data_IF_261568288264
#
_entry.id   IF_261568288264
#
_cell.length_a   1.000
_cell.length_b   1.000
_cell.length_c   1.000
_cell.angle_alpha   90.00
_cell.angle_beta   90.00
_cell.angle_gamma   90.00
#
_symmetry.space_group_name_H-M   'P 1'
#
loop_
_entity.id
_entity.type
_entity.pdbx_description
1 polymer ?
#
# COMPACT_ATOMS: atom_id res chain seq x y z
N UNK A 1 -4.67 -18.43 -2.85
CA UNK A 1 -3.62 -17.50 -3.25
C UNK A 1 -4.15 -16.03 -1.92
N UNK A 2 -4.44 -15.36 -2.29
CA UNK A 2 -4.75 -14.11 -1.25
C UNK A 2 -4.35 -13.80 -0.06
N UNK A 3 -5.12 -15.00 0.89
CA UNK A 3 -4.33 -15.38 2.15
C UNK A 3 -3.18 -16.03 2.26
N UNK A 4 -2.55 -16.83 1.50
CA UNK A 4 -1.05 -16.74 1.35
C UNK A 4 -0.04 -16.00 1.62
N UNK A 5 -0.61 -14.89 0.68
CA UNK A 5 -0.32 -13.62 -0.39
C UNK A 5 0.21 -12.51 1.36
N UNK A 6 -1.44 -12.80 2.14
CA UNK A 6 -1.09 -11.97 3.43
C UNK A 6 -0.15 -12.21 4.35
N UNK A 7 -0.16 -13.75 4.67
CA UNK A 7 0.47 -14.04 5.56
C UNK A 7 2.28 -14.39 5.13
N UNK A 8 3.17 -14.06 4.05
CA UNK A 8 4.25 -13.65 3.27
C UNK A 8 4.45 -12.69 3.46
N UNK A 9 3.40 -11.57 3.06
CA UNK A 9 3.84 -9.92 3.09
C UNK A 9 3.89 -9.61 4.97
N UNK A 10 2.85 -10.66 5.61
CA UNK A 10 3.15 -10.13 6.93
C UNK A 10 4.52 -10.70 7.88
N UNK A 11 4.73 -11.96 7.16
CA UNK A 11 6.20 -12.07 8.00
C UNK A 11 7.26 -11.49 7.34
N UNK A 12 7.84 -10.97 6.14
CA UNK A 12 8.79 -10.35 5.12
C UNK A 12 9.45 -8.92 5.40
N UNK A 13 7.48 -8.08 6.12
CA UNK A 13 8.06 -6.68 6.53
C UNK A 13 8.87 -6.99 8.21
N UNK A 14 10.13 -6.93 8.15
CA UNK A 14 10.66 -7.04 9.39
C UNK A 14 10.38 -6.04 10.34
N UNK A 15 10.28 -4.24 9.84
CA UNK A 15 10.44 -3.68 10.80
C UNK A 15 8.64 -3.61 11.43
N UNK A 16 8.75 -3.36 12.84
CA UNK A 16 7.52 -3.68 13.70
C UNK A 16 6.88 -2.50 13.41
N UNK A 17 7.26 -1.57 12.93
CA UNK A 17 6.38 -0.05 13.05
C UNK A 17 5.88 -0.02 11.26
N UNK A 18 6.67 -0.57 10.78
CA UNK A 18 6.43 -0.60 9.35
C UNK A 18 5.17 -1.83 8.90
N UNK A 19 5.55 -2.73 9.37
CA UNK A 19 4.02 -3.90 9.23
C UNK A 19 2.90 -3.39 10.19
N UNK A 20 2.92 -2.63 11.53
CA UNK A 20 1.86 -2.45 11.87
C UNK A 20 1.29 -1.45 11.16
N UNK A 21 2.10 -0.49 10.96
CA UNK A 21 0.96 0.84 9.95
C UNK A 21 0.57 0.22 8.99
N UNK A 22 1.17 -0.57 7.92
CA UNK A 22 0.36 -1.37 7.30
C UNK A 22 -1.03 -1.78 7.50
N UNK A 23 -0.84 -2.74 8.64
CA UNK A 23 -2.05 -3.42 9.42
C UNK A 23 -2.83 -2.60 9.31
N UNK A 24 -2.89 -1.60 10.06
CA UNK A 24 -3.57 -0.17 10.83
C UNK A 24 -4.47 0.80 9.36
N UNK A 25 -3.83 1.19 8.60
CA UNK A 25 -3.91 1.10 7.05
C UNK A 25 -5.28 0.34 6.47
N UNK A 26 -4.91 -0.73 6.28
CA UNK A 26 -5.60 -1.95 5.31
C UNK A 26 -6.56 -1.85 6.40
N UNK A 27 -7.17 -2.38 7.48
CA UNK A 27 -7.96 -2.46 8.21
C UNK A 27 -8.76 -1.11 8.37
N UNK A 28 -8.43 0.17 8.55
CA UNK A 28 -8.81 1.23 8.27
C UNK A 28 -9.86 1.39 7.03
N UNK A 29 -9.07 0.96 5.93
CA UNK A 29 -9.54 1.10 4.38
C UNK A 29 -10.24 0.28 3.82
N UNK A 30 -10.24 -0.78 4.93
CA UNK A 30 -11.50 -1.45 4.65
C UNK A 30 -13.21 -1.14 5.44
N UNK A 31 -12.88 -0.76 6.71
CA UNK A 31 -13.78 -0.47 7.67
C UNK A 31 -14.29 1.09 7.09
N UNK A 32 -13.65 1.83 6.31
CA UNK A 32 -13.98 3.05 5.22
C UNK A 32 -15.08 2.52 4.45
N UNK A 33 -14.50 1.95 3.57
CA UNK A 33 -15.17 1.38 2.18
C UNK A 33 -16.31 1.01 2.69
N UNK A 34 -16.39 -0.54 3.56
CA UNK A 34 -17.64 -0.59 4.22
C UNK A 34 -18.73 0.33 4.70
N UNK A 35 -18.73 1.48 5.25
CA UNK A 35 -19.12 2.46 5.62
C UNK A 35 -19.72 3.52 4.13
N UNK A 36 -18.85 3.48 3.52
CA UNK A 36 -19.10 4.39 2.46
C UNK A 36 -20.08 3.52 1.22
N UNK A 37 -19.90 2.04 1.20
CA UNK A 37 -20.29 1.12 0.37
C UNK A 37 -21.98 1.28 -0.08
N UNK A 38 -22.66 0.99 1.75
CA UNK A 38 -23.81 1.48 2.15
C UNK A 38 -25.10 2.02 1.21
N UNK A 39 -24.14 2.90 0.52
CA UNK A 39 -25.46 3.98 0.01
C UNK A 39 -24.66 4.73 -1.43
N UNK A 40 -23.54 4.67 -1.69
CA UNK A 40 -22.80 5.56 -2.61
C UNK A 40 -21.75 5.38 -3.91
N UNK A 41 -22.09 3.72 -3.68
CA UNK A 41 -20.82 3.54 -4.98
C UNK A 41 -21.25 2.19 -5.36
N UNK A 42 -21.75 1.64 -6.55
CA UNK A 42 -21.88 0.39 -7.06
C UNK A 42 -20.81 -0.33 -6.92
N UNK A 43 -20.60 -1.31 -6.65
CA UNK A 43 -19.67 -2.55 -6.60
C UNK A 43 -20.20 -3.38 -8.09
N UNK A 44 -18.84 -3.88 -8.97
CA UNK A 44 -19.13 -4.29 -9.98
C UNK A 44 -19.30 -5.95 -9.07
N UNK A 45 -18.64 -6.47 -8.39
CA UNK A 45 -18.40 -7.63 -8.04
C UNK A 45 -18.08 -7.38 -6.78
N UNK A 46 -19.19 -7.14 -5.59
CA UNK A 46 -19.23 -7.10 -4.40
C UNK A 46 -18.92 -7.83 -3.85
N UNK A 47 -19.84 -9.63 -3.98
CA UNK A 47 -19.34 -10.88 -3.54
C UNK A 47 -17.82 -11.28 -3.39
N UNK A 48 -17.00 -10.14 -4.18
CA UNK A 48 -15.05 -10.79 -4.20
C UNK A 48 -14.42 -10.11 -2.73
N UNK A 49 -15.21 -8.70 -2.57
CA UNK A 49 -14.96 -7.94 -1.90
C UNK A 49 -16.08 -8.08 0.10
N UNK A 50 -16.85 -8.47 -0.38
CA UNK A 50 -17.69 -9.60 1.26
C UNK A 50 -17.03 -10.70 1.23
N UNK A 51 -16.48 -11.73 0.58
CA UNK A 51 -15.97 -12.90 0.67
C UNK A 51 -14.38 -12.65 1.34
N UNK A 52 -13.72 -11.38 0.68
CA UNK A 52 -12.39 -11.12 1.35
C UNK A 52 -12.79 -10.97 3.08
N UNK A 53 -13.25 -10.20 2.99
CA UNK A 53 -13.71 -9.38 4.76
C UNK A 53 -14.32 -10.31 5.78
N UNK A 54 -15.16 -11.11 5.21
CA UNK A 54 -15.32 -12.02 6.20
C UNK A 54 -14.36 -13.40 6.35
N UNK A 55 -13.58 -13.74 5.14
CA UNK A 55 -12.49 -14.73 5.89
C UNK A 55 -11.57 -14.50 6.23
N UNK A 56 -11.53 -12.95 6.10
CA UNK A 56 -10.48 -12.07 7.31
C UNK A 56 -10.89 -11.78 8.20
N UNK A 57 -12.24 -11.83 8.89
CA UNK A 57 -12.51 -11.27 10.10
C UNK A 57 -11.67 -11.71 11.49
N UNK A 58 -11.34 -11.07 11.76
CA UNK A 58 -10.46 -10.72 13.36
C UNK A 58 -8.64 -10.89 12.97
N UNK A 59 -8.64 -10.96 11.86
CA UNK A 59 -6.92 -11.30 11.26
C UNK A 59 -6.40 -9.52 10.48
N UNK A 60 -5.34 -9.83 10.23
CA UNK A 60 -4.76 -8.61 10.12
C UNK A 60 -5.03 -8.48 8.28
N UNK A 61 -4.77 -7.35 7.74
CA UNK A 61 -5.69 -6.61 6.54
C UNK A 61 -4.20 -5.98 5.93
N UNK A 62 -3.67 -6.67 5.14
CA UNK A 62 -2.59 -5.76 4.48
C UNK A 62 -3.43 -4.61 3.36
N UNK A 63 -2.84 -3.35 3.64
CA UNK A 63 -3.23 -2.25 2.95
C UNK A 63 -3.36 -2.80 1.03
N UNK A 64 -2.26 -3.10 0.64
CA UNK A 64 -1.68 -3.37 -0.73
C UNK A 64 -2.88 -4.44 -1.26
N UNK A 65 -2.94 -5.29 -0.51
CA UNK A 65 -4.13 -6.61 -0.61
C UNK A 65 -5.53 -6.09 -0.81
N UNK A 66 -5.98 -5.34 0.60
CA UNK A 66 -7.62 -5.10 0.26
C UNK A 66 -7.34 -3.89 -0.48
N UNK A 67 -6.90 -3.42 -0.74
CA UNK A 67 -6.59 -2.13 -2.09
C UNK A 67 -6.95 -2.81 -3.63
N UNK A 68 -6.31 -3.96 -3.39
CA UNK A 68 -6.37 -4.12 -4.62
C UNK A 68 -7.84 -5.44 -4.91
N UNK A 69 -8.12 -6.10 -3.87
CA UNK A 69 -9.19 -6.86 -3.75
C UNK A 69 -10.71 -5.26 -4.28
N UNK A 70 -10.36 -4.20 -3.57
CA UNK A 70 -11.48 -3.39 -3.56
C UNK A 70 -11.59 -2.93 -5.40
N UNK A 71 -10.34 -2.47 -5.97
CA UNK A 71 -10.21 -2.23 -7.21
C UNK A 71 -11.21 -3.61 -7.83
N UNK A 72 -10.36 -4.68 -7.96
CA UNK A 72 -11.02 -6.02 -8.43
C UNK A 72 -13.01 -6.11 -8.11
N UNK A 73 -13.14 -5.45 -7.05
CA UNK A 73 -14.67 -5.64 -6.73
C UNK A 73 -15.31 -4.29 -7.41
N UNK A 74 -14.81 -2.96 -7.67
CA UNK A 74 -14.91 -2.12 -8.65
C UNK A 74 -15.08 -2.31 -10.02
N UNK A 75 -14.16 -3.35 -10.53
CA UNK A 75 -14.06 -3.60 -11.87
C UNK A 75 -12.98 -2.89 -12.70
N UNK A 76 -12.43 -2.47 -11.61
CA UNK A 76 -11.23 -1.48 -12.34
C UNK A 76 -9.73 -2.00 -12.87
N UNK A 77 -9.17 -2.16 -13.90
CA UNK A 77 -8.30 -3.39 -14.85
C UNK A 77 -7.39 -2.94 -14.12
N UNK A 78 -6.27 -4.47 -14.02
CA UNK A 78 -4.77 -4.44 -12.93
C UNK A 78 -4.03 -3.13 -13.05
N UNK A 79 -3.67 -2.86 -14.46
CA UNK A 79 -2.82 -2.06 -14.74
C UNK A 79 -2.94 -0.51 -14.49
N UNK A 80 -4.52 -0.30 -14.50
CA UNK A 80 -4.76 0.77 -14.10
C UNK A 80 -4.52 1.04 -12.27
N UNK A 81 -4.97 -0.26 -11.90
CA UNK A 81 -4.92 -0.50 -10.10
C UNK A 81 -3.27 -0.66 -9.92
N UNK A 82 -2.62 -0.79 -10.50
CA UNK A 82 -1.38 -1.15 -10.16
C UNK A 82 -0.51 0.70 -10.57
N UNK A 83 -0.93 1.28 -11.43
CA UNK A 83 -0.55 2.41 -11.60
C UNK A 83 -0.79 3.65 -10.85
N UNK A 84 -2.63 3.53 -9.93
CA UNK A 84 -2.74 4.53 -9.04
C UNK A 84 -2.14 4.06 -7.81
N UNK A 85 -2.20 2.91 -7.49
CA UNK A 85 -1.06 2.46 -6.58
C UNK A 85 0.22 2.81 -6.21
N UNK A 86 0.79 2.99 -7.11
CA UNK A 86 2.52 3.11 -7.12
C UNK A 86 2.03 4.99 -7.43
N UNK A 87 1.07 5.96 -7.71
CA UNK A 87 1.25 7.04 -7.90
C UNK A 87 1.10 7.01 -6.20
N UNK A 88 -0.30 6.45 -5.65
CA UNK A 88 -0.38 7.23 -4.21
C UNK A 88 0.87 6.95 -3.02
N UNK A 89 1.41 5.45 -3.63
CA UNK A 89 2.28 5.75 -2.24
C UNK A 89 3.84 6.48 -2.52
N UNK A 90 4.12 7.05 -3.85
CA UNK A 90 4.94 7.79 -4.34
C UNK A 90 4.62 9.57 -4.03
N UNK A 91 3.48 9.87 -3.99
CA UNK A 91 2.69 10.84 -3.42
C UNK A 91 3.14 11.00 -2.13
N UNK A 92 3.09 10.25 -1.40
CA UNK A 92 2.86 10.60 0.03
C UNK A 92 4.23 10.30 0.56
N UNK A 93 5.12 9.37 0.07
CA UNK A 93 6.51 9.99 0.11
C UNK A 93 6.95 10.74 -0.26
N UNK A 94 6.81 11.70 -1.31
CA UNK A 94 7.13 12.99 -1.67
C UNK A 94 6.58 14.10 -0.34
N UNK A 95 5.35 13.53 -0.40
CA UNK A 95 4.77 15.12 0.84
C UNK A 95 4.97 14.54 2.14
N UNK A 96 5.95 13.98 2.52
CA UNK A 96 6.75 13.27 3.61
C UNK A 96 7.71 14.22 3.44
N UNK A 97 8.57 13.93 2.58
CA UNK A 97 10.12 14.90 2.22
C UNK A 97 9.67 15.80 2.08
N UNK A 98 8.04 16.92 1.35
CA UNK A 98 8.27 18.08 1.90
C UNK A 98 7.98 18.95 3.19
N UNK A 99 7.50 18.10 3.91
CA UNK A 99 7.28 18.64 5.07
C UNK A 99 8.50 17.90 6.16
N UNK A 100 9.34 17.86 6.05
CA UNK A 100 10.65 16.91 6.71
C UNK A 100 11.79 17.86 6.17
N UNK A 101 11.60 17.68 4.55
CA UNK A 101 12.87 18.23 4.50
C UNK A 101 12.51 20.11 3.58
N UNK A 102 13.17 21.01 3.95
CA UNK A 102 12.79 22.22 3.38
C UNK A 102 12.95 22.84 1.94
N UNK A 103 11.75 21.63 0.96
CA UNK A 103 11.54 21.62 -0.27
C UNK A 103 10.06 22.43 0.11
N UNK A 104 9.89 23.30 -1.15
CA UNK A 104 8.55 23.90 -1.69
C UNK A 104 7.90 22.94 -2.32
N UNK A 105 6.31 23.38 -1.82
CA UNK A 105 5.47 22.29 -2.69
C UNK A 105 5.64 22.34 -3.89
N UNK A 106 6.46 23.31 -4.96
CA UNK A 106 6.53 23.18 -6.45
C UNK A 106 7.23 22.53 -6.43
N UNK A 107 8.58 22.60 -5.44
CA UNK A 107 9.58 21.40 -5.90
C UNK A 107 9.17 19.93 -5.35
N UNK A 108 8.44 19.36 -4.92
CA UNK A 108 7.51 18.32 -4.34
C UNK A 108 6.89 18.20 -5.77
N UNK A 109 6.12 18.94 -6.24
CA UNK A 109 5.10 18.84 -7.56
C UNK A 109 6.16 17.85 -8.56
N UNK A 110 7.16 18.61 -8.86
CA UNK A 110 8.50 18.78 -10.04
C UNK A 110 9.13 17.30 -9.68
N UNK A 111 9.11 16.98 -8.65
CA UNK A 111 9.59 15.46 -8.08
C UNK A 111 8.64 14.19 -8.49
N UNK A 112 7.15 14.63 -8.51
CA UNK A 112 6.29 13.63 -8.42
C UNK A 112 6.50 13.30 -10.12
N UNK A 113 6.06 14.95 -10.80
CA UNK A 113 5.51 14.55 -12.22
C UNK A 113 7.16 13.73 -12.89
N UNK A 114 8.08 14.15 -12.04
CA UNK A 114 9.33 13.46 -12.74
C UNK A 114 9.41 11.99 -12.27
N UNK A 115 8.85 11.46 -11.85
CA UNK A 115 8.79 10.06 -11.13
C UNK A 115 7.40 9.08 -12.07
N UNK A 116 6.71 9.94 -13.07
CA UNK A 116 5.77 9.72 -14.06
C UNK A 116 5.84 8.17 -15.26
N UNK A 117 7.54 8.78 -15.65
CA UNK A 117 7.88 7.55 -16.44
C UNK A 117 8.31 6.30 -16.18
N UNK A 118 8.97 6.53 -14.84
CA UNK A 118 9.04 5.75 -14.29
C UNK A 118 7.92 4.01 -13.75
N UNK A 119 6.85 5.24 -13.24
CA UNK A 119 5.66 4.33 -13.26
C UNK A 119 5.61 3.09 -14.75
N UNK A 120 5.49 3.80 -15.82
CA UNK A 120 5.30 2.66 -16.99
C UNK A 120 6.31 1.65 -16.90
N UNK A 121 7.36 1.89 -16.74
CA UNK A 121 9.19 0.82 -16.83
C UNK A 121 8.69 -0.23 -15.23
N UNK A 122 7.81 0.37 -14.89
CA UNK A 122 8.26 -0.35 -13.43
C UNK A 122 6.89 -1.40 -13.46
N UNK A 123 5.66 -0.92 -14.28
CA UNK A 123 4.46 -1.64 -14.56
C UNK A 123 5.45 -2.88 -15.41
N UNK A 124 5.69 -2.52 -16.33
CA UNK A 124 6.08 -3.57 -17.18
C UNK A 124 7.32 -4.79 -16.54
N UNK A 125 8.31 -4.33 -15.76
CA UNK A 125 8.88 -4.81 -14.89
C UNK A 125 8.15 -6.27 -13.81
N UNK A 126 7.48 -5.38 -12.96
CA UNK A 126 5.98 -5.87 -12.18
C UNK A 126 5.39 -7.34 -13.05
N UNK A 127 5.23 -7.40 -14.34
CA UNK A 127 4.48 -8.46 -14.91
C UNK A 127 5.40 -9.72 -15.56
N UNK A 128 6.26 -9.17 -15.74
CA UNK A 128 7.61 -10.49 -15.19
C UNK A 128 7.54 -11.19 -13.95
N UNK A 129 7.32 -10.96 -12.95
CA UNK A 129 8.09 -11.37 -11.44
C UNK A 129 6.52 -12.74 -11.26
N UNK A 130 6.88 -13.69 -10.53
CA UNK A 130 5.72 -14.38 -10.07
C UNK A 130 5.70 -14.82 -8.49
N UNK A 131 5.62 -15.57 -7.87
CA UNK A 131 5.26 -15.84 -6.56
C UNK A 131 6.92 -16.15 -5.96
N UNK A 132 7.37 -16.50 -6.33
CA UNK A 132 8.87 -16.93 -6.04
C UNK A 132 9.94 -15.21 -5.68
N UNK A 133 9.11 -14.40 -6.93
CA UNK A 133 9.78 -12.58 -6.45
C UNK A 133 9.22 -11.69 -5.54
N UNK A 134 7.83 -12.46 -4.65
CA UNK A 134 7.68 -11.83 -3.53
C UNK A 134 8.32 -11.47 -2.20
N UNK A 135 8.20 -10.20 -1.92
CA UNK A 135 9.03 -9.66 -0.88
C UNK A 135 10.54 -9.80 -1.07
N UNK A 136 11.13 -9.41 -1.88
CA UNK A 136 12.07 -8.78 -2.35
C UNK A 136 12.40 -7.59 -1.66
N UNK A 137 13.66 -7.62 -0.39
CA UNK A 137 13.56 -7.26 0.48
C UNK A 137 14.64 -6.07 0.20
N UNK A 138 14.66 -5.25 0.45
CA UNK A 138 15.31 -3.38 0.66
C UNK A 138 16.29 -3.63 1.67
N UNK A 139 17.48 -4.22 1.88
CA UNK A 139 17.78 -4.75 3.52
C UNK A 139 18.18 -3.02 3.94
N UNK A 140 19.10 -1.97 3.21
CA UNK A 140 19.00 -0.70 3.77
C UNK A 140 17.71 -0.07 4.35
N UNK A 141 16.59 -0.08 3.62
CA UNK A 141 15.29 0.29 4.47
C UNK A 141 14.67 0.23 5.52
N UNK A 142 14.80 -1.60 5.22
CA UNK A 142 14.39 -2.39 6.86
C UNK A 142 15.47 -2.01 8.22
N UNK A 143 16.57 -2.00 7.47
CA UNK A 143 17.71 -1.65 9.34
C UNK A 143 17.20 0.10 9.22
N UNK A 144 17.30 0.51 8.34
CA UNK A 144 16.81 1.96 8.83
C UNK A 144 15.35 1.80 9.69
N UNK A 145 14.24 1.52 9.28
CA UNK A 145 13.05 1.20 9.75
C UNK A 145 13.25 0.08 11.24
N UNK A 146 14.00 -0.35 11.55
CA UNK A 146 14.56 -1.39 12.99
C UNK A 146 15.65 -0.21 13.61
N UNK A 147 15.84 0.57 13.25
CA UNK A 147 17.16 1.54 13.86
C UNK A 147 15.11 2.85 14.39
N UNK A 148 15.04 2.93 13.59
CA UNK A 148 13.53 3.83 14.21
C UNK A 148 13.10 3.55 15.18
N UNK A 149 12.84 2.71 15.46
CA UNK A 149 11.83 2.12 16.22
C UNK A 149 12.60 2.20 18.01
N UNK A 150 13.53 2.27 17.89
CA UNK A 150 14.59 2.71 18.76
C UNK A 150 14.86 4.45 19.18
N UNK A 151 14.22 5.22 17.96
CA UNK A 151 14.83 6.49 18.30
C UNK A 151 13.58 7.15 19.60
N UNK A 152 14.24 8.23 20.49
CA UNK A 152 13.62 8.71 21.31
C UNK A 152 12.91 9.78 20.86
N UNK A 153 13.27 10.60 20.07
CA UNK A 153 12.35 11.57 19.23
C UNK A 153 12.09 11.27 17.86
N UNK A 154 10.71 11.59 17.67
CA UNK A 154 9.77 11.01 16.22
C UNK A 154 9.33 11.95 15.50
N UNK A 155 9.53 12.20 14.31
CA UNK A 155 8.46 13.52 13.58
C UNK A 155 7.16 12.76 13.52
N UNK A 156 6.96 11.88 13.49
CA UNK A 156 5.38 11.17 12.90
C UNK A 156 5.35 10.12 13.66
N UNK A 157 4.94 10.01 14.45
CA UNK A 157 4.20 8.56 15.10
C UNK A 157 2.96 8.83 14.93
N UNK A 158 2.12 7.51 14.13
CA UNK A 158 1.49 6.90 14.07
C UNK A 158 0.74 5.95 14.74
#
# INVERSE_FOLDING_TARGET
MLFRSEEILGASRIPFEQREASRKMGSRFAKTIEKLHAETMPMKNREIFEAYLDARKGKAVSHCIVYGVFCAALGIEEEETLYHYLYAQTSAMVTNCVKTIPLSQSAGQQLLSGCYPEFAEILEEIRTYSEDDLCLSAPGFDIRGIQHEKLYSRLYMS
#
